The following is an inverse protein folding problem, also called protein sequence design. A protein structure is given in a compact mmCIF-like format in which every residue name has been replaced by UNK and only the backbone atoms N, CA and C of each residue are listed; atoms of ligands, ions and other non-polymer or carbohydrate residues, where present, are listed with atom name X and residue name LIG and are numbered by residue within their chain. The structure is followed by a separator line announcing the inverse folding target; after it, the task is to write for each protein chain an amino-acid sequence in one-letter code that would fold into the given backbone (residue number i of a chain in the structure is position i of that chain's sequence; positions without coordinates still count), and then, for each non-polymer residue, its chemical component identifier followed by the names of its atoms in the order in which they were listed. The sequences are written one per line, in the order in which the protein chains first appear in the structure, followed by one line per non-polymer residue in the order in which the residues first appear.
data_IF_140735549019
#
_entry.id   IF_140735549019
#
_cell.length_a   1.000
_cell.length_b   1.000
_cell.length_c   1.000
_cell.angle_alpha   90.00
_cell.angle_beta   90.00
_cell.angle_gamma   90.00
#
_symmetry.space_group_name_H-M   'P 1'
#
loop_
_entity.id
_entity.type
_entity.pdbx_description
1 polymer ?
#
# COMPACT_ATOMS: atom_id res chain seq x y z
N UNK A 1 0.48 -1.70 8.55
CA UNK A 1 2.14 -1.25 8.16
C UNK A 1 2.88 -1.28 9.35
N UNK A 2 2.15 -0.37 10.28
CA UNK A 2 3.12 -0.04 11.41
C UNK A 2 4.08 -1.33 11.84
N UNK A 3 3.07 -2.18 12.18
CA UNK A 3 3.23 -2.96 13.33
C UNK A 3 4.16 -3.98 12.39
N UNK A 4 4.46 -4.47 11.54
CA UNK A 4 5.07 -5.53 10.53
C UNK A 4 6.46 -4.82 10.11
N UNK A 5 6.48 -3.51 10.25
CA UNK A 5 7.88 -2.74 9.70
C UNK A 5 8.60 -2.62 10.78
N UNK A 6 7.52 -2.27 12.51
CA UNK A 6 8.49 -2.36 13.42
C UNK A 6 9.13 -3.32 13.87
N UNK A 7 8.47 -4.96 14.20
CA UNK A 7 9.00 -5.77 14.02
C UNK A 7 10.07 -6.85 13.00
N UNK A 8 10.20 -6.20 11.72
CA UNK A 8 11.26 -6.65 10.78
C UNK A 8 12.71 -5.45 10.97
N UNK A 9 12.10 -4.34 11.21
CA UNK A 9 13.54 -3.30 11.56
C UNK A 9 13.87 -3.15 12.79
N UNK A 10 13.04 -3.88 13.93
CA UNK A 10 13.55 -2.97 15.64
C UNK A 10 13.75 -4.43 16.74
N UNK A 11 13.07 -5.63 16.27
CA UNK A 11 12.96 -6.82 16.45
C UNK A 11 14.10 -7.48 16.98
N UNK A 12 15.13 -8.14 17.14
CA UNK A 12 16.42 -9.14 17.43
C UNK A 12 15.71 -10.35 17.98
N UNK A 13 16.74 -11.39 17.81
CA UNK A 13 16.35 -12.23 18.34
C UNK A 13 15.32 -13.44 17.30
N UNK A 14 15.06 -14.57 16.84
CA UNK A 14 14.11 -15.57 16.87
C UNK A 14 13.31 -15.52 17.60
N UNK A 15 12.57 -16.08 18.02
CA UNK A 15 11.18 -16.35 18.96
C UNK A 15 11.80 -18.00 19.30
N UNK A 16 12.44 -19.21 18.62
CA UNK A 16 12.59 -20.16 19.38
C UNK A 16 14.16 -19.86 19.82
N UNK A 17 14.08 -20.84 20.61
CA UNK A 17 15.64 -21.50 21.01
C UNK A 17 16.97 -21.96 20.50
N UNK A 18 16.28 -22.62 19.44
CA UNK A 18 16.97 -23.75 18.64
C UNK A 18 18.30 -23.11 17.84
N UNK A 19 18.05 -21.17 17.81
CA UNK A 19 19.18 -20.86 16.64
C UNK A 19 20.67 -20.22 17.46
N UNK A 20 20.70 -21.06 18.86
CA UNK A 20 21.99 -21.18 19.57
C UNK A 20 22.34 -19.80 19.33
N UNK A 21 21.94 -18.94 19.42
CA UNK A 21 22.10 -17.14 19.69
C UNK A 21 22.83 -16.45 18.25
N UNK A 22 22.61 -17.51 17.13
CA UNK A 22 23.26 -17.13 15.82
C UNK A 22 22.93 -15.70 15.43
N UNK A 23 21.42 -15.29 15.60
CA UNK A 23 20.74 -14.05 15.14
C UNK A 23 20.56 -13.18 16.31
N UNK A 24 21.42 -12.92 17.67
CA UNK A 24 21.18 -11.97 18.66
C UNK A 24 21.30 -10.88 18.61
N UNK A 25 22.12 -10.69 17.58
CA UNK A 25 22.56 -9.16 17.47
C UNK A 25 22.02 -9.06 16.19
N UNK A 26 21.31 -9.69 15.08
CA UNK A 26 20.60 -9.33 13.94
C UNK A 26 19.02 -9.33 14.16
N UNK A 27 18.77 -8.03 13.38
CA UNK A 27 17.23 -7.49 13.27
C UNK A 27 16.49 -8.54 12.38
N UNK A 28 15.08 -8.75 12.68
CA UNK A 28 14.47 -9.85 11.62
C UNK A 28 14.57 -9.70 10.04
N UNK A 29 14.86 -8.31 9.86
CA UNK A 29 14.93 -8.05 8.44
C UNK A 29 16.78 -8.41 7.76
N UNK A 30 17.82 -8.75 8.93
CA UNK A 30 18.85 -8.71 8.73
C UNK A 30 19.47 -10.50 8.61
N UNK A 31 18.43 -10.80 9.46
CA UNK A 31 18.53 -12.61 9.66
C UNK A 31 17.70 -13.16 8.04
N UNK A 32 16.83 -12.42 6.98
CA UNK A 32 16.55 -12.88 5.46
C UNK A 32 17.58 -12.82 5.10
N UNK A 33 18.51 -12.17 4.83
CA UNK A 33 19.88 -12.61 3.90
C UNK A 33 21.14 -12.50 4.87
N UNK A 34 20.98 -12.70 5.92
CA UNK A 34 22.24 -13.18 6.69
C UNK A 34 23.10 -11.67 6.80
N UNK A 35 22.90 -10.42 6.51
CA UNK A 35 22.99 -9.30 6.71
C UNK A 35 23.42 -8.53 5.48
N UNK A 36 23.78 -9.32 4.35
CA UNK A 36 24.01 -9.07 2.94
C UNK A 36 23.47 -7.97 2.38
N UNK A 37 23.36 -6.97 1.95
CA UNK A 37 22.77 -6.00 1.13
C UNK A 37 22.39 -6.29 -0.32
N UNK A 38 21.47 -5.76 -0.95
CA UNK A 38 20.56 -5.69 -2.14
C UNK A 38 20.72 -7.00 -2.90
N UNK A 39 20.27 -8.33 -1.84
CA UNK A 39 19.55 -9.81 -2.68
C UNK A 39 18.36 -9.49 -2.80
N UNK A 40 18.23 -11.02 -3.40
CA UNK A 40 17.32 -10.91 -4.72
C UNK A 40 15.96 -10.89 -3.99
N UNK A 41 16.16 -11.53 -2.41
CA UNK A 41 14.97 -11.35 -1.46
C UNK A 41 14.33 -10.25 -1.10
N UNK A 42 15.74 -9.28 -0.60
CA UNK A 42 15.72 -8.12 0.13
C UNK A 42 14.85 -6.98 -1.02
N UNK A 43 15.30 -7.27 -2.61
CA UNK A 43 14.62 -6.30 -3.13
C UNK A 43 13.20 -6.77 -3.59
N UNK A 44 12.83 -8.15 -3.64
CA UNK A 44 11.19 -8.07 -3.69
C UNK A 44 10.42 -7.96 -2.38
N UNK A 45 10.96 -8.20 -1.66
CA UNK A 45 10.12 -7.59 0.19
C UNK A 45 10.40 -6.12 0.31
N UNK A 46 10.56 -5.28 -0.50
CA UNK A 46 11.36 -3.33 -0.58
C UNK A 46 10.23 -3.29 -1.65
N UNK A 47 10.10 -3.73 -2.83
CA UNK A 47 9.41 -3.65 -4.08
C UNK A 47 7.88 -3.70 -3.48
N UNK A 48 7.62 -4.95 -3.45
CA UNK A 48 6.09 -5.35 -3.26
C UNK A 48 5.30 -4.34 -2.37
N UNK A 49 5.63 -4.00 -1.39
CA UNK A 49 4.51 -3.39 -0.32
C UNK A 49 4.92 -1.95 -1.37
N UNK A 50 5.63 -1.11 -2.16
CA UNK A 50 5.90 -0.22 -2.76
C UNK A 50 4.75 -0.01 -3.48
N UNK A 51 5.05 -1.22 -4.73
CA UNK A 51 4.00 -1.18 -6.04
C UNK A 51 2.37 -1.33 -5.24
N UNK A 52 2.33 -2.65 -4.43
CA UNK A 52 0.85 -2.44 -3.78
C UNK A 52 0.51 -1.30 -3.50
N UNK A 53 0.89 -0.38 -2.68
CA UNK A 53 0.90 1.12 -1.94
C UNK A 53 0.16 2.06 -3.16
N UNK A 54 1.15 1.88 -4.43
CA UNK A 54 0.81 2.74 -5.40
C UNK A 54 -0.13 2.03 -6.23
N UNK A 55 -0.92 1.26 -6.60
CA UNK A 55 -1.67 0.36 -7.56
C UNK A 55 -3.14 0.74 -6.55
N UNK A 56 -2.80 0.72 -5.41
CA UNK A 56 -4.14 0.92 -4.97
C UNK A 56 -4.39 2.19 -4.31
N UNK A 57 -3.05 3.51 -4.41
CA UNK A 57 -3.20 4.85 -4.23
C UNK A 57 -4.19 5.31 -5.59
N UNK A 58 -3.24 4.62 -6.71
CA UNK A 58 -3.72 5.20 -8.05
C UNK A 58 -5.30 5.19 -8.48
N UNK A 59 -5.63 3.21 -7.88
CA UNK A 59 -6.71 2.77 -8.53
C UNK A 59 -7.89 3.93 -7.74
N UNK A 60 -7.49 4.42 -6.76
CA UNK A 60 -8.58 5.23 -5.49
C UNK A 60 -8.79 6.70 -6.32
N UNK A 61 -7.59 7.49 -6.62
CA UNK A 61 -7.73 8.48 -7.63
C UNK A 61 -8.27 8.48 -8.82
N UNK A 62 -7.95 7.33 -9.59
CA UNK A 62 -8.90 7.58 -10.88
C UNK A 62 -10.15 7.40 -10.76
N UNK A 63 -10.80 6.60 -9.15
CA UNK A 63 -11.82 6.64 -8.79
C UNK A 63 -12.59 7.82 -8.29
N UNK A 64 -11.79 8.59 -8.21
CA UNK A 64 -12.08 10.15 -7.53
C UNK A 64 -12.27 10.85 -9.03
N UNK A 65 -11.30 11.09 -9.55
CA UNK A 65 -12.00 11.79 -11.02
C UNK A 65 -12.65 11.61 -11.80
N UNK A 66 -13.15 10.11 -11.59
CA UNK A 66 -14.24 9.67 -12.50
C UNK A 66 -15.33 10.07 -11.61
N UNK A 67 -15.21 9.55 -10.43
CA UNK A 67 -16.74 10.46 -10.07
C UNK A 67 -17.15 11.90 -9.86
N UNK A 68 -15.55 12.66 -10.30
CA UNK A 68 -16.30 14.07 -10.41
C UNK A 68 -16.94 14.68 -11.80
N UNK A 69 -16.34 13.61 -12.76
CA UNK A 69 -16.17 13.74 -13.96
C UNK A 69 -17.91 13.51 -14.39
N UNK A 70 -18.30 12.39 -13.56
CA UNK A 70 -19.72 11.81 -13.78
C UNK A 70 -20.74 13.31 -12.65
N UNK A 71 -20.28 13.56 -11.94
CA UNK A 71 -20.92 14.47 -11.08
C UNK A 71 -21.13 16.33 -11.49
N UNK A 72 -19.78 16.31 -12.56
CA UNK A 72 -20.02 17.28 -13.62
C UNK A 72 -21.03 17.18 -14.74
N UNK A 73 -20.93 16.06 -14.92
CA UNK A 73 -21.77 15.95 -16.17
C UNK A 73 -23.28 15.60 -15.88
N UNK A 74 -23.45 15.10 -14.46
CA UNK A 74 -24.72 15.02 -14.26
C UNK A 74 -25.45 16.58 -13.91
N UNK A 75 -24.53 17.80 -13.49
CA UNK A 75 -25.19 18.95 -12.67
C UNK A 75 -25.40 19.73 -14.42
N UNK A 76 -24.51 19.09 -15.38
CA UNK A 76 -24.66 19.73 -16.80
C UNK A 76 -25.99 19.28 -17.42
N UNK A 77 -26.34 18.26 -17.20
CA UNK A 77 -27.44 17.41 -18.02
C UNK A 77 -28.68 18.23 -17.37
N UNK A 78 -28.13 18.40 -15.71
CA UNK A 78 -29.83 18.95 -15.17
C UNK A 78 -29.95 20.69 -15.46
N UNK A 79 -28.35 21.10 -15.76
CA UNK A 79 -29.10 22.56 -16.81
C UNK A 79 -29.68 22.75 -17.72
N UNK A 80 -29.15 22.04 -18.66
CA UNK A 80 -29.41 21.65 -20.01
C UNK A 80 -30.58 20.91 -20.67
N UNK A 81 -31.30 20.21 -19.54
CA UNK A 81 -32.28 19.38 -19.75
C UNK A 81 -33.30 19.87 -18.47
N UNK A 82 -33.57 21.23 -18.02
CA UNK A 82 -34.41 21.23 -17.26
C UNK A 82 -35.87 21.01 -17.84
N UNK A 83 -36.09 20.07 -17.95
CA UNK A 83 -37.55 19.02 -18.45
C UNK A 83 -38.83 20.16 -17.58
N UNK A 84 -39.16 20.66 -18.33
CA UNK A 84 -40.74 21.47 -17.74
C UNK A 84 -41.38 19.91 -16.97
N UNK A 85 -41.44 20.48 -15.60
CA UNK A 85 -42.26 19.85 -15.14
C UNK A 85 -42.68 21.06 -14.02
N UNK A 86 -43.62 22.04 -14.98
CA UNK A 86 -44.08 23.43 -14.41
C UNK A 86 -45.24 23.34 -15.43
N UNK A 87 -46.03 22.53 -15.63
CA UNK A 87 -47.44 23.06 -16.35
C UNK A 87 -48.04 21.73 -16.91
N UNK A 88 -48.42 21.00 -16.05
CA UNK A 88 -50.10 20.82 -16.09
C UNK A 88 -50.29 19.80 -14.85
#
# INVERSE_FOLDING_TARGET
MKITYHFFHWKKRTPFAEDQGIYNRLTWWEQIDNGKQLTRNGKFLTVVPVVLSFDSRMSKILGWVSKLSFHSLGTLLYQVFPSRVSSI
#
